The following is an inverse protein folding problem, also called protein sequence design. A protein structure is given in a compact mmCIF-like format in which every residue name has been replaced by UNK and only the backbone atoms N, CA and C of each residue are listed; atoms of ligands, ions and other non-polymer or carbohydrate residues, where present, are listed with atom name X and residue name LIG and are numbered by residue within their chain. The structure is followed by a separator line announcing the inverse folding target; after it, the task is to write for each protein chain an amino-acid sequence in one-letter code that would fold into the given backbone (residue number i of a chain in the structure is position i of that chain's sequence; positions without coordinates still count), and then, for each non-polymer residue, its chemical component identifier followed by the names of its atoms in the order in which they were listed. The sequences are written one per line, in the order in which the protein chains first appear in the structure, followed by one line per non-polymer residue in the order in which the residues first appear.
data_IF_683105181338
#
_entry.id   IF_683105181338
#
_cell.length_a   1.000
_cell.length_b   1.000
_cell.length_c   1.000
_cell.angle_alpha   90.00
_cell.angle_beta   90.00
_cell.angle_gamma   90.00
#
_symmetry.space_group_name_H-M   'P 1'
#
loop_
_entity.id
_entity.type
_entity.pdbx_description
1 polymer ?
#
# COMPACT_ATOMS: atom_id res chain seq x y z
N UNK A 1 -8.53 16.69 -5.13
CA UNK A 1 -8.38 16.93 -3.95
C UNK A 1 -6.62 16.94 -3.48
N UNK A 2 -5.85 15.67 -3.97
CA UNK A 2 -4.67 15.50 -4.31
C UNK A 2 -3.79 15.78 -4.71
N UNK A 3 -3.80 17.15 -5.48
CA UNK A 3 -2.87 17.90 -6.43
C UNK A 3 -1.12 17.98 -5.77
N UNK A 4 -1.08 18.34 -4.69
CA UNK A 4 0.13 18.31 -4.30
C UNK A 4 0.70 16.88 -4.46
N UNK A 5 -0.07 15.56 -3.72
CA UNK A 5 0.50 14.69 -4.23
C UNK A 5 1.37 14.38 -5.50
N UNK A 6 -0.04 14.29 -6.25
CA UNK A 6 0.47 14.40 -7.91
C UNK A 6 1.89 14.90 -8.24
N UNK A 7 1.76 15.92 -8.14
CA UNK A 7 3.15 16.86 -8.41
C UNK A 7 4.26 16.64 -8.01
N UNK A 8 4.17 15.74 -6.81
CA UNK A 8 4.96 15.06 -5.65
C UNK A 8 5.59 13.60 -6.36
N UNK A 9 4.60 13.53 -6.80
CA UNK A 9 4.93 11.55 -7.73
C UNK A 9 5.37 12.23 -8.94
N UNK A 10 4.91 12.95 -9.77
CA UNK A 10 5.92 13.51 -10.98
C UNK A 10 7.16 13.82 -11.03
N UNK A 11 7.18 15.19 -10.18
CA UNK A 11 8.71 15.44 -10.29
C UNK A 11 9.01 14.63 -9.44
N UNK A 12 9.27 13.90 -8.24
CA UNK A 12 10.49 13.25 -7.17
C UNK A 12 10.62 11.74 -7.20
N UNK A 13 9.41 10.90 -8.12
CA UNK A 13 9.01 9.51 -7.38
C UNK A 13 9.29 9.03 -9.48
N UNK A 14 8.52 9.44 -10.17
CA UNK A 14 8.61 9.11 -11.74
C UNK A 14 9.70 8.87 -12.04
N UNK A 15 10.39 9.81 -11.66
CA UNK A 15 12.31 10.65 -11.95
C UNK A 15 13.25 10.06 -11.08
N UNK A 16 13.00 9.45 -9.88
CA UNK A 16 13.90 8.81 -9.31
C UNK A 16 14.83 8.06 -9.53
N UNK A 17 16.28 8.33 -9.38
CA UNK A 17 17.15 7.69 -9.75
C UNK A 17 18.22 7.51 -8.18
N UNK A 18 17.58 8.07 -7.35
CA UNK A 18 18.99 8.35 -6.43
C UNK A 18 19.39 7.15 -5.88
N UNK A 19 18.89 5.86 -6.12
CA UNK A 19 20.04 4.66 -4.90
C UNK A 19 20.99 3.69 -6.19
N UNK A 20 21.62 3.23 -5.66
CA UNK A 20 22.95 2.92 -6.63
C UNK A 20 22.56 1.02 -6.38
N UNK A 21 21.89 0.82 -5.47
CA UNK A 21 21.47 -1.06 -5.61
C UNK A 21 20.31 -1.41 -7.22
N UNK A 22 20.66 -1.76 -7.48
CA UNK A 22 19.91 -2.60 -8.58
C UNK A 22 18.46 -3.05 -8.33
N UNK A 23 17.76 -1.54 -8.65
CA UNK A 23 16.28 -1.67 -8.50
C UNK A 23 15.35 -1.08 -9.41
N UNK A 24 13.78 -2.19 -9.90
CA UNK A 24 13.22 -1.09 -10.92
C UNK A 24 12.21 -0.36 -10.09
N UNK A 25 12.54 0.98 -10.33
CA UNK A 25 11.40 2.14 -10.40
C UNK A 25 10.10 1.41 -11.37
N UNK A 26 9.06 0.93 -10.80
CA UNK A 26 8.12 0.94 -11.38
C UNK A 26 7.62 1.76 -12.55
N UNK A 27 7.78 3.28 -12.12
CA UNK A 27 7.83 4.18 -13.12
C UNK A 27 8.54 4.85 -14.38
N UNK A 28 9.55 3.83 -14.49
CA UNK A 28 10.50 4.47 -14.94
C UNK A 28 10.91 3.23 -16.03
N UNK A 29 11.21 2.00 -15.34
CA UNK A 29 11.69 0.74 -16.09
C UNK A 29 10.47 -0.07 -16.91
N UNK A 30 11.12 -1.07 -17.59
CA UNK A 30 10.47 -2.48 -17.72
C UNK A 30 10.24 -3.35 -16.78
N UNK A 31 8.93 -3.63 -16.32
CA UNK A 31 8.67 -4.90 -15.63
C UNK A 31 8.36 -6.00 -15.80
N UNK A 32 10.02 -6.76 -15.82
CA UNK A 32 10.75 -8.34 -16.29
C UNK A 32 9.66 -9.24 -16.71
N UNK A 33 8.26 -9.28 -15.51
CA UNK A 33 7.75 -10.17 -15.45
C UNK A 33 5.97 -10.13 -16.62
N UNK A 34 5.96 -8.52 -16.38
CA UNK A 34 4.25 -8.39 -17.32
C UNK A 34 5.04 -7.72 -18.44
N UNK A 35 5.72 -7.07 -18.51
CA UNK A 35 5.49 -5.77 -20.03
C UNK A 35 6.10 -6.80 -20.93
N UNK A 36 5.58 -6.43 -22.33
CA UNK A 36 6.15 -6.98 -23.62
C UNK A 36 7.57 -6.80 -23.80
N UNK A 37 8.67 -7.99 -24.61
CA UNK A 37 10.24 -7.61 -24.23
C UNK A 37 10.62 -6.62 -24.83
N UNK A 38 10.09 -5.85 -25.78
CA UNK A 38 10.75 -4.47 -26.02
C UNK A 38 9.68 -3.28 -26.34
N UNK A 39 8.77 -3.73 -25.50
CA UNK A 39 7.66 -2.66 -24.60
C UNK A 39 7.92 -2.42 -22.95
N UNK A 40 8.38 -1.23 -22.54
CA UNK A 40 7.85 -0.77 -21.25
C UNK A 40 6.32 0.15 -20.95
N UNK A 41 5.87 -0.60 -20.37
CA UNK A 41 4.23 -0.01 -19.54
C UNK A 41 4.27 1.19 -18.47
N UNK A 42 5.73 1.76 -18.29
CA UNK A 42 5.93 2.63 -17.38
C UNK A 42 5.25 3.65 -17.36
N UNK A 43 4.92 3.97 -18.32
CA UNK A 43 3.92 5.56 -19.50
C UNK A 43 2.48 5.11 -18.49
N UNK A 44 1.92 3.77 -18.50
CA UNK A 44 0.72 3.51 -18.05
C UNK A 44 0.73 3.71 -16.50
N UNK A 45 1.37 2.82 -16.02
CA UNK A 45 1.65 2.98 -14.22
C UNK A 45 1.59 4.12 -14.19
N UNK A 46 2.52 5.30 -14.50
CA UNK A 46 2.27 6.76 -14.58
C UNK A 46 0.52 7.06 -14.77
N UNK A 47 -0.01 6.76 -15.25
CA UNK A 47 -1.62 7.30 -15.43
C UNK A 47 -1.89 6.83 -14.36
N UNK A 48 -2.01 5.21 -14.46
CA UNK A 48 -3.14 4.81 -13.10
C UNK A 48 -2.57 5.25 -12.02
N UNK A 49 -1.23 5.23 -11.56
CA UNK A 49 -1.04 6.55 -10.33
C UNK A 49 -1.45 7.50 -10.29
N UNK A 50 -1.64 8.58 -11.43
CA UNK A 50 -2.41 9.95 -11.26
C UNK A 50 -4.23 9.60 -10.98
N UNK A 51 -4.23 9.13 -12.05
CA UNK A 51 -6.19 8.88 -11.88
C UNK A 51 -6.17 7.89 -10.27
N UNK A 52 -5.37 7.33 -9.65
CA UNK A 52 -5.59 6.47 -8.64
C UNK A 52 -5.43 8.14 -7.19
N UNK A 53 -4.35 8.95 -7.75
CA UNK A 53 -4.38 10.01 -6.71
C UNK A 53 -5.65 11.01 -6.80
N UNK A 54 -5.77 11.44 -8.17
CA UNK A 54 -6.99 12.10 -8.72
C UNK A 54 -8.57 11.34 -7.99
N UNK A 55 -8.60 10.00 -7.59
CA UNK A 55 -9.89 9.12 -7.11
C UNK A 55 -10.35 9.90 -5.75
N UNK A 56 -9.12 10.19 -4.94
CA UNK A 56 -9.01 10.15 -3.57
C UNK A 56 -9.45 11.63 -3.06
N UNK A 57 -10.29 11.27 -1.49
CA UNK A 57 -11.58 12.21 -1.21
C UNK A 57 -10.90 11.71 0.44
N UNK A 58 -10.72 12.67 0.84
CA UNK A 58 -10.47 12.75 2.45
C UNK A 58 -9.94 11.40 3.22
N UNK A 59 -8.50 10.95 2.89
CA UNK A 59 -8.02 10.18 3.24
C UNK A 59 -7.71 9.87 4.56
N UNK A 60 -8.50 8.98 5.35
CA UNK A 60 -8.40 8.47 6.38
C UNK A 60 -7.44 7.26 7.21
N UNK A 61 -6.90 6.42 6.14
CA UNK A 61 -6.23 5.33 6.52
C UNK A 61 -5.04 5.61 5.32
N UNK A 62 -3.64 5.53 5.55
CA UNK A 62 -2.83 5.28 4.91
C UNK A 62 -2.13 3.53 4.75
N UNK A 63 -2.45 2.89 4.08
CA UNK A 63 -1.90 1.14 4.23
C UNK A 63 -0.44 1.41 3.25
N UNK A 64 0.13 0.81 4.44
CA UNK A 64 1.75 0.96 3.68
C UNK A 64 2.44 -0.32 3.58
N UNK A 65 2.98 -0.88 2.44
CA UNK A 65 3.53 -2.30 2.10
C UNK A 65 5.12 -1.67 2.24
N UNK A 66 6.19 -2.48 2.04
CA UNK A 66 7.37 -2.46 1.69
C UNK A 66 8.00 -1.94 0.39
N UNK A 67 8.11 -2.65 -0.35
CA UNK A 67 8.20 -2.26 -1.76
C UNK A 67 7.28 -2.21 -2.98
N UNK A 68 7.30 -2.64 -3.85
CA UNK A 68 6.38 -2.77 -4.87
C UNK A 68 6.61 -4.12 -5.19
N UNK A 69 6.02 -5.18 -5.56
CA UNK A 69 5.65 -6.26 -5.84
C UNK A 69 5.68 -6.45 -7.67
N UNK A 70 6.41 -7.51 -8.27
CA UNK A 70 6.08 -7.39 -10.17
C UNK A 70 4.55 -7.44 -10.29
N UNK A 71 3.81 -8.03 -9.46
CA UNK A 71 2.32 -8.12 -10.12
C UNK A 71 1.31 -7.07 -9.68
N UNK A 72 1.32 -6.59 -8.61
CA UNK A 72 1.07 -5.80 -8.07
C UNK A 72 0.85 -3.92 -8.61
N UNK A 73 1.76 -3.22 -7.93
CA UNK A 73 2.50 -2.17 -8.10
C UNK A 73 3.41 -2.20 -9.56
N UNK A 74 4.09 -3.39 -9.62
CA UNK A 74 5.17 -3.51 -10.80
C UNK A 74 4.18 -3.91 -12.09
N UNK A 75 2.94 -3.86 -11.58
CA UNK A 75 2.06 -3.80 -13.07
C UNK A 75 1.47 -2.74 -13.49
N UNK A 76 0.60 -2.43 -12.46
CA UNK A 76 -0.30 -1.06 -12.87
C UNK A 76 0.12 0.08 -12.05
N UNK A 77 1.56 0.26 -11.22
CA UNK A 77 1.82 1.32 -10.58
C UNK A 77 1.25 1.67 -9.12
N UNK A 78 0.23 1.11 -8.86
CA UNK A 78 -0.20 1.52 -7.43
C UNK A 78 -0.33 0.09 -6.23
N UNK A 79 -0.08 0.58 -5.20
CA UNK A 79 0.31 -0.30 -4.17
C UNK A 79 -0.84 -1.13 -3.89
N UNK A 80 -0.44 -2.90 -3.54
CA UNK A 80 -1.55 -3.92 -3.57
C UNK A 80 -3.05 -3.51 -4.22
N UNK A 81 -2.73 -3.23 -5.84
CA UNK A 81 -3.80 -2.89 -6.71
C UNK A 81 -3.59 -3.74 -7.75
N UNK A 82 -3.78 -5.31 -7.96
CA UNK A 82 -3.71 -5.62 -9.88
C UNK A 82 -4.24 -4.66 -10.89
N UNK A 83 -4.49 -5.17 -11.91
CA UNK A 83 -4.92 -4.35 -12.71
C UNK A 83 -7.16 -4.53 -12.83
N UNK A 84 -6.93 -5.69 -12.39
CA UNK A 84 -8.40 -6.17 -11.77
C UNK A 84 -9.10 -5.38 -10.50
N UNK A 85 -8.13 -4.92 -9.81
CA UNK A 85 -8.98 -4.06 -8.70
C UNK A 85 -8.60 -2.32 -9.34
N UNK A 86 -7.71 -2.24 -9.88
CA UNK A 86 -7.75 -1.13 -10.64
C UNK A 86 -9.12 -0.43 -11.49
N UNK A 87 -9.17 -1.56 -12.05
CA UNK A 87 -10.77 -1.02 -13.65
C UNK A 87 -11.70 -1.78 -12.62
N UNK A 88 -11.58 -2.42 -12.24
CA UNK A 88 -13.05 -2.81 -11.76
C UNK A 88 -13.58 -2.55 -10.43
N UNK A 89 -12.54 -2.41 -9.78
CA UNK A 89 -12.98 -2.49 -8.05
C UNK A 89 -13.22 -0.79 -8.18
N UNK A 90 -12.03 0.18 -8.72
CA UNK A 90 -12.17 1.40 -8.10
C UNK A 90 -12.46 2.52 -9.38
N UNK A 91 -13.03 1.62 -10.67
CA UNK A 91 -13.10 2.32 -11.95
C UNK A 91 -12.36 3.23 -12.72
N UNK A 92 -10.94 3.04 -12.49
CA UNK A 92 -10.21 3.65 -13.45
C UNK A 92 -9.90 3.08 -14.71
N UNK A 93 -9.64 4.20 -15.52
CA UNK A 93 -9.49 4.08 -16.66
C UNK A 93 -8.30 2.61 -17.34
N UNK A 94 -9.26 1.98 -18.43
CA UNK A 94 -7.79 0.81 -18.76
C UNK A 94 -6.90 0.78 -19.86
N UNK A 95 -5.36 1.40 -18.96
CA UNK A 95 -4.82 1.80 -19.79
C UNK A 95 -3.73 0.68 -20.48
N UNK A 96 -4.26 -0.24 -20.27
CA UNK A 96 -3.82 -1.77 -20.90
C UNK A 96 -4.27 -2.02 -22.11
N UNK A 97 -5.83 -1.97 -22.07
CA UNK A 97 -6.52 -2.27 -23.11
C UNK A 97 -7.34 -3.95 -23.11
N UNK A 98 -6.72 -4.38 -21.48
CA UNK A 98 -7.00 -5.74 -21.13
C UNK A 98 -9.18 -6.05 -21.39
N UNK A 99 -8.62 -7.13 -22.43
CA UNK A 99 -10.21 -7.42 -22.28
C UNK A 99 -10.39 -8.71 -21.57
N UNK A 100 -9.91 -9.90 -21.74
CA UNK A 100 -9.84 -10.46 -20.20
C UNK A 100 -8.59 -11.23 -20.02
N UNK A 101 -8.23 -12.26 -19.13
CA UNK A 101 -7.57 -12.76 -18.20
C UNK A 101 -6.57 -11.56 -17.30
N UNK A 102 -8.14 -10.64 -16.79
CA UNK A 102 -7.75 -9.99 -15.89
C UNK A 102 -6.28 -10.06 -14.88
N UNK A 103 -4.75 -9.49 -14.78
CA UNK A 103 -4.30 -9.34 -13.98
C UNK A 103 -4.64 -9.46 -12.29
N UNK A 104 -4.64 -10.12 -11.41
CA UNK A 104 -5.22 -10.40 -10.08
C UNK A 104 -3.75 -10.29 -9.41
N UNK A 105 -3.53 -10.08 -8.20
CA UNK A 105 -2.52 -9.56 -6.99
C UNK A 105 -3.27 -10.11 -5.99
N UNK A 106 -2.60 -11.63 -5.58
CA UNK A 106 -2.96 -12.37 -4.25
C UNK A 106 -3.03 -11.36 -3.03
N UNK A 107 -2.44 -10.36 -2.89
CA UNK A 107 -2.30 -9.58 -1.84
C UNK A 107 -3.20 -8.87 -1.72
N UNK A 108 -3.06 -7.83 -3.17
CA UNK A 108 -4.48 -6.73 -3.49
C UNK A 108 -6.00 -7.57 -2.64
N UNK A 109 -6.06 -9.01 -2.95
CA UNK A 109 -7.43 -9.94 -3.40
C UNK A 109 -7.93 -9.77 -2.12
N UNK A 110 -7.28 -10.03 -1.15
CA UNK A 110 -7.29 -9.88 0.25
C UNK A 110 -7.83 -8.45 1.11
N UNK A 111 -7.42 -7.51 0.73
CA UNK A 111 -7.50 -6.46 1.15
C UNK A 111 -8.87 -5.48 0.63
N UNK A 112 -8.97 -5.97 -0.58
CA UNK A 112 -9.89 -5.48 -1.42
C UNK A 112 -11.38 -6.25 -1.11
N UNK A 113 -11.21 -7.31 -0.67
CA UNK A 113 -11.78 -8.54 -0.07
C UNK A 113 -12.59 -8.19 1.16
N UNK A 114 -11.60 -7.42 2.55
CA UNK A 114 -11.56 -7.06 3.75
C UNK A 114 -12.56 -5.42 3.66
N UNK A 115 -12.21 -4.84 2.49
CA UNK A 115 -12.86 -3.61 2.08
C UNK A 115 -14.20 -3.89 1.72
N UNK A 116 -14.73 -4.97 0.43
CA UNK A 116 -15.49 -5.59 0.22
C UNK A 116 -16.62 -6.00 1.33
N UNK A 117 -16.41 -6.11 2.63
CA UNK A 117 -16.91 -7.17 3.40
C UNK A 117 -16.95 -5.64 4.28
N UNK A 118 -16.38 -4.60 4.83
CA UNK A 118 -16.76 -3.85 5.19
C UNK A 118 -17.89 -2.60 4.92
N UNK A 119 -17.85 -2.66 3.24
CA UNK A 119 -18.40 -1.83 2.38
C UNK A 119 -20.23 -2.49 2.23
N UNK A 120 -20.26 -3.48 2.35
CA UNK A 120 -21.30 -4.33 2.32
C UNK A 120 -21.91 -4.50 3.95
N UNK A 121 -21.31 -4.41 4.87
CA UNK A 121 -21.63 -4.21 6.21
C UNK A 121 -22.17 -2.58 6.60
N UNK A 122 -21.60 -1.80 5.94
CA UNK A 122 -21.85 -0.28 5.95
C UNK A 122 -22.67 0.68 5.18
N UNK A 123 -22.97 -0.36 4.16
CA UNK A 123 -23.98 0.22 3.29
C UNK A 123 -23.26 1.19 2.50
N UNK A 124 -21.97 1.29 2.01
CA UNK A 124 -21.34 2.22 1.39
C UNK A 124 -20.80 1.67 0.01
N UNK A 125 -20.56 2.19 -0.91
CA UNK A 125 -19.88 1.92 -2.44
C UNK A 125 -18.63 1.65 -2.18
N UNK A 126 -18.08 0.87 -2.51
CA UNK A 126 -16.40 0.41 -2.79
C UNK A 126 -15.35 1.17 -3.02
N UNK A 127 -16.15 1.75 -4.28
CA UNK A 127 -15.17 3.13 -4.95
C UNK A 127 -15.53 4.43 -3.48
N UNK A 128 -16.51 4.50 -2.81
CA UNK A 128 -16.29 6.11 -1.91
C UNK A 128 -15.38 5.51 -1.16
N UNK A 129 -15.55 4.08 -0.81
CA UNK A 129 -14.58 3.44 0.56
C UNK A 129 -13.57 3.65 0.10
N UNK A 130 -12.98 3.03 -0.85
CA UNK A 130 -11.31 3.43 -1.52
C UNK A 130 -11.00 4.30 -1.73
N UNK A 131 -11.80 5.85 -1.98
CA UNK A 131 -11.56 7.15 -1.97
C UNK A 131 -10.90 7.59 -0.66
N UNK A 132 -11.31 7.19 0.48
CA UNK A 132 -11.11 7.70 1.90
C UNK A 132 -9.53 6.82 2.13
N UNK A 133 -8.97 5.58 1.30
CA UNK A 133 -7.57 5.01 1.36
C UNK A 133 -7.21 5.32 0.34
N UNK A 134 -5.60 5.54 1.10
CA UNK A 134 -4.20 5.32 -0.08
C UNK A 134 -3.61 4.15 0.27
N UNK A 135 -3.10 3.89 -0.51
CA UNK A 135 -2.09 2.30 -0.07
C UNK A 135 -0.85 2.47 -1.41
N UNK A 136 0.45 2.76 -0.27
CA UNK A 136 1.80 3.27 -1.01
C UNK A 136 2.87 1.92 -0.53
N UNK A 137 3.79 2.25 -0.77
CA UNK A 137 5.17 1.72 -0.26
C UNK A 137 6.13 2.78 0.32
N UNK A 138 6.98 1.57 1.71
CA UNK A 138 7.46 2.90 2.49
C UNK A 138 8.88 3.14 1.42
N UNK A 139 9.38 1.80 0.51
CA UNK A 139 10.33 2.09 -0.52
C UNK A 139 9.30 1.73 -2.07
N UNK A 140 9.99 2.97 -2.71
CA UNK A 140 8.99 3.27 -4.02
C UNK A 140 9.67 2.64 -5.52
N UNK A 141 10.60 1.19 -5.23
CA UNK A 141 11.59 0.83 -5.92
C UNK A 141 11.25 -0.76 -5.83
N UNK A 142 11.16 -1.72 -6.71
CA UNK A 142 11.23 -3.38 -6.98
C UNK A 142 12.77 -3.51 -6.66
N UNK A 143 13.34 -4.58 -5.28
CA UNK A 143 14.69 -5.06 -5.41
C UNK A 143 14.69 -6.06 -6.19
N UNK A 144 15.64 -6.28 -7.02
CA UNK A 144 16.26 -7.33 -7.56
C UNK A 144 17.44 -7.78 -7.25
N UNK A 145 16.76 -9.54 -7.04
CA UNK A 145 18.15 -10.64 -6.64
C UNK A 145 18.66 -10.33 -8.13
N UNK A 146 20.12 -11.34 -8.31
CA UNK A 146 20.95 -11.17 -9.56
C UNK A 146 20.37 -11.88 -10.14
N UNK A 147 19.75 -12.94 -10.17
CA UNK A 147 19.05 -13.49 -11.26
C UNK A 147 17.40 -12.80 -11.54
N UNK A 148 17.07 -11.44 -11.40
CA UNK A 148 16.40 -10.58 -11.84
C UNK A 148 14.90 -10.70 -11.16
N UNK A 149 14.79 -11.65 -9.97
CA UNK A 149 13.66 -11.43 -9.24
C UNK A 149 13.60 -10.72 -8.07
N UNK A 150 12.60 -10.41 -8.16
CA UNK A 150 12.17 -9.61 -6.57
C UNK A 150 12.38 -10.48 -4.86
N UNK A 151 12.84 -11.22 -5.36
CA UNK A 151 13.93 -11.69 -3.25
C UNK A 151 14.71 -10.82 -2.61
N UNK A 152 14.97 -9.95 -3.17
CA UNK A 152 15.85 -8.85 -1.78
C UNK A 152 15.42 -7.90 -1.47
N UNK A 153 15.82 -7.68 -0.15
CA UNK A 153 15.18 -6.47 0.34
C UNK A 153 16.19 -5.58 -0.17
N UNK A 154 15.13 -4.19 0.08
CA UNK A 154 15.64 -2.65 -0.27
C UNK A 154 17.06 -2.76 0.72
N UNK A 155 18.47 -2.34 0.51
CA UNK A 155 19.20 -1.85 1.53
C UNK A 155 18.74 -0.77 2.37
N UNK A 156 19.56 -0.51 3.37
CA UNK A 156 19.65 0.50 4.05
C UNK A 156 19.84 1.57 3.95
N UNK A 157 20.32 1.89 2.71
CA UNK A 157 20.53 3.16 2.22
C UNK A 157 19.67 3.64 1.19
N UNK A 158 18.82 2.43 0.57
CA UNK A 158 17.77 2.49 -0.21
C UNK A 158 16.09 3.06 0.64
N UNK A 159 16.46 2.28 2.32
CA UNK A 159 15.42 2.62 2.90
C UNK A 159 15.62 4.41 3.45
N UNK A 160 16.82 4.59 3.50
CA UNK A 160 17.44 5.96 4.24
C UNK A 160 16.45 7.32 3.31
N UNK A 161 17.16 6.85 2.10
CA UNK A 161 16.66 7.67 1.07
C UNK A 161 15.04 7.34 0.48
N UNK A 162 14.29 6.50 1.01
CA UNK A 162 13.20 6.68 0.94
C UNK A 162 11.89 6.88 2.32
N UNK A 163 12.45 7.17 2.90
CA UNK A 163 12.22 7.67 4.14
C UNK A 163 11.47 9.22 4.23
N UNK A 164 12.26 10.26 3.40
CA UNK A 164 11.66 11.84 3.22
C UNK A 164 10.53 11.42 2.29
N UNK A 165 10.44 10.23 1.43
CA UNK A 165 9.36 10.75 0.21
C UNK A 165 8.32 9.42 1.10
N UNK A 166 8.62 8.72 2.02
CA UNK A 166 6.89 8.27 2.93
C UNK A 166 6.53 9.61 3.63
N UNK A 167 7.58 10.01 4.47
CA UNK A 167 7.25 11.13 5.29
C UNK A 167 6.16 12.31 4.86
N UNK A 168 6.71 12.42 3.05
CA UNK A 168 6.41 13.84 2.40
C UNK A 168 4.82 13.34 2.17
N UNK A 169 4.48 12.03 1.46
CA UNK A 169 3.35 11.62 0.92
C UNK A 169 2.56 11.31 2.52
N UNK A 170 2.49 11.20 3.54
CA UNK A 170 2.18 10.99 4.83
C UNK A 170 1.68 13.04 5.39
N UNK A 171 2.48 13.87 5.37
CA UNK A 171 2.17 15.04 5.37
C UNK A 171 0.78 15.46 4.00
N UNK A 172 1.33 15.17 3.10
CA UNK A 172 0.33 15.33 2.19
C UNK A 172 -1.39 15.13 2.12
N UNK A 173 -1.01 13.95 2.68
CA UNK A 173 -2.68 13.00 3.06
C UNK A 173 -3.00 13.05 4.23
N UNK A 174 -2.41 13.64 5.53
CA UNK A 174 -2.34 14.14 6.70
C UNK A 174 -3.93 12.53 7.01
N UNK A 175 -3.07 11.66 7.34
CA UNK A 175 -4.65 10.38 7.48
C UNK A 175 -4.58 10.31 9.26
N UNK A 176 -5.77 9.74 9.44
CA UNK A 176 -5.55 9.58 10.82
C UNK A 176 -4.78 8.54 10.98
N UNK A 177 -5.40 7.19 10.32
CA UNK A 177 -4.02 5.79 10.30
C UNK A 177 -2.79 5.72 9.39
N UNK A 178 -2.28 4.96 9.86
CA UNK A 178 -1.53 4.15 8.95
C UNK A 178 -1.40 2.85 9.69
N UNK A 179 -1.46 2.17 8.62
CA UNK A 179 -1.63 0.33 8.49
C UNK A 179 -0.34 0.13 7.85
N UNK A 180 0.80 -0.57 8.33
CA UNK A 180 1.78 -1.14 8.28
C UNK A 180 1.39 -2.87 7.63
N UNK A 181 1.97 -3.58 6.78
CA UNK A 181 1.28 -4.78 6.50
C UNK A 181 3.01 -5.27 6.24
N UNK A 182 3.64 -6.06 7.47
CA UNK A 182 4.95 -6.64 7.73
C UNK A 182 5.81 -5.98 8.16
N UNK A 183 6.27 -6.76 8.76
CA UNK A 183 7.68 -6.16 9.87
C UNK A 183 8.33 -5.35 8.82
N UNK A 184 8.58 -5.47 7.55
CA UNK A 184 9.62 -4.17 6.94
C UNK A 184 9.00 -3.11 6.39
N UNK A 185 7.45 -3.06 6.40
CA UNK A 185 6.40 -1.65 6.28
C UNK A 185 7.09 -0.95 8.02
N UNK A 186 6.18 -1.91 8.92
CA UNK A 186 6.79 -1.23 9.65
C UNK A 186 7.63 -0.90 10.87
N UNK A 187 8.91 -1.37 10.14
CA UNK A 187 9.99 -0.95 10.58
C UNK A 187 10.40 0.63 9.38
N UNK A 188 9.80 0.72 8.58
CA UNK A 188 10.42 1.75 7.33
C UNK A 188 9.26 3.41 8.45
N UNK A 189 8.22 2.60 8.93
CA UNK A 189 7.81 3.74 9.42
C UNK A 189 8.10 4.05 10.97
N UNK A 190 8.49 2.75 11.53
CA UNK A 190 8.79 3.46 12.94
C UNK A 190 10.39 4.09 12.79
N UNK A 191 11.37 3.73 11.67
CA UNK A 191 12.27 4.83 11.72
C UNK A 191 12.23 6.35 10.70
N UNK A 192 10.75 6.68 10.22
CA UNK A 192 10.63 7.69 9.58
C UNK A 192 9.74 8.29 10.68
N UNK A 193 9.20 7.99 11.58
CA UNK A 193 8.64 8.67 12.90
C UNK A 193 9.22 8.37 14.22
N UNK A 194 10.58 7.98 14.08
CA UNK A 194 11.26 7.63 15.26
C UNK A 194 10.68 7.16 16.63
N UNK A 195 9.58 5.68 16.14
CA UNK A 195 9.01 5.04 17.18
C UNK A 195 10.11 3.28 17.01
N UNK A 196 10.05 3.37 18.58
CA UNK A 196 10.80 2.25 18.96
C UNK A 196 10.08 1.18 19.04
N UNK A 197 10.11 0.11 19.48
CA UNK A 197 9.47 -0.99 18.90
C UNK A 197 10.11 -2.37 19.90
N UNK A 198 9.51 -2.84 20.94
CA UNK A 198 10.61 -3.93 21.32
C UNK A 198 10.25 -5.23 21.47
N UNK A 199 8.45 -6.03 21.13
CA UNK A 199 8.15 -6.80 20.39
C UNK A 199 8.72 -7.16 19.42
N UNK A 200 8.40 -8.11 19.08
CA UNK A 200 8.44 -8.64 17.27
C UNK A 200 7.12 -8.48 16.47
N UNK A 201 6.66 -8.26 15.20
CA UNK A 201 5.66 -7.86 14.99
C UNK A 201 4.26 -8.80 14.80
N UNK A 202 4.69 -10.02 14.84
CA UNK A 202 3.62 -11.01 15.53
C UNK A 202 2.69 -10.49 16.72
N UNK A 203 3.71 -10.52 18.09
CA UNK A 203 3.51 -10.22 18.96
C UNK A 203 2.87 -9.23 19.13
N UNK A 204 2.95 -7.51 18.37
CA UNK A 204 2.46 -6.41 18.48
C UNK A 204 1.18 -6.54 17.35
N UNK A 205 0.83 -6.81 16.58
CA UNK A 205 -0.04 -7.55 16.27
C UNK A 205 -1.19 -8.14 17.30
N UNK A 206 -1.01 -9.45 18.02
CA UNK A 206 -1.66 -10.25 18.75
C UNK A 206 -2.30 -9.01 19.94
N UNK A 207 -1.10 -7.94 20.62
CA UNK A 207 -1.73 -7.43 21.32
C UNK A 207 -2.36 -6.42 20.95
N UNK A 208 -2.64 -6.00 19.67
CA UNK A 208 -3.06 -4.91 18.76
C UNK A 208 -4.45 -5.47 18.74
N UNK A 209 -4.90 -6.69 18.27
CA UNK A 209 -6.17 -7.58 17.70
C UNK A 209 -6.93 -7.56 19.31
N UNK A 210 -6.14 -7.56 20.42
CA UNK A 210 -6.75 -8.12 21.74
C UNK A 210 -7.13 -6.73 22.44
N UNK A 211 -6.09 -5.94 22.49
CA UNK A 211 -6.54 -4.33 23.21
C UNK A 211 -7.61 -3.38 22.51
N UNK A 212 -7.28 -3.44 20.98
CA UNK A 212 -8.10 -2.77 20.21
C UNK A 212 -7.52 -1.36 20.05
N UNK A 213 -6.60 -1.25 20.80
CA UNK A 213 -5.74 0.28 21.00
C UNK A 213 -4.32 0.43 20.42
N UNK A 214 -4.66 1.66 19.41
CA UNK A 214 -3.29 1.47 18.43
C UNK A 214 -2.50 2.89 19.21
N UNK A 215 -1.15 2.61 17.94
CA UNK A 215 -0.27 3.62 19.07
C UNK A 215 -0.07 4.71 18.24
N UNK A 216 0.40 5.65 18.93
CA UNK A 216 0.34 6.81 19.60
C UNK A 216 1.55 6.79 17.65
N UNK A 217 1.57 7.86 16.99
CA UNK A 217 2.19 8.26 16.09
C UNK A 217 3.05 9.50 16.02
N UNK A 218 1.71 10.50 16.17
CA UNK A 218 1.85 12.00 16.80
C UNK A 218 0.10 12.40 17.18
N UNK A 219 -0.19 13.82 17.78
CA UNK A 219 -1.22 14.24 18.08
C UNK A 219 -1.98 13.63 16.71
N UNK A 220 -3.03 13.26 17.00
CA UNK A 220 -4.09 12.64 15.68
C UNK A 220 -3.79 11.39 14.53
N UNK A 221 -2.82 11.20 14.71
CA UNK A 221 -2.14 10.03 13.94
C UNK A 221 -2.12 9.08 14.68
N UNK A 222 -2.76 8.06 14.40
CA UNK A 222 -2.37 6.68 14.79
C UNK A 222 -1.51 5.54 14.08
N UNK A 223 -0.82 4.33 14.33
CA UNK A 223 -0.55 3.42 13.49
C UNK A 223 -0.83 1.88 14.11
N UNK A 224 -1.60 0.95 13.52
CA UNK A 224 -1.56 -0.32 13.57
C UNK A 224 -0.73 -1.05 12.77
N UNK A 225 0.00 -1.79 13.11
CA UNK A 225 0.36 -2.75 12.58
C UNK A 225 -0.47 -4.14 11.99
N UNK A 226 -0.06 -4.94 10.96
CA UNK A 226 -0.53 -5.94 10.46
C UNK A 226 0.54 -6.84 10.13
N UNK A 227 0.18 -8.26 9.87
CA UNK A 227 0.92 -9.07 9.09
C UNK A 227 1.07 -8.75 7.41
N UNK A 228 1.71 -9.23 6.87
CA UNK A 228 1.44 -9.20 5.18
C UNK A 228 0.63 -10.28 4.53
N UNK A 229 -0.50 -9.80 3.89
CA UNK A 229 -1.53 -10.53 3.37
C UNK A 229 -0.83 -11.37 2.38
N UNK A 230 0.46 -11.78 2.00
CA UNK A 230 1.18 -12.79 1.07
C UNK A 230 1.11 -14.32 1.65
N UNK A 231 0.55 -14.95 0.74
CA UNK A 231 0.42 -16.53 0.69
C UNK A 231 1.58 -17.33 2.10
N UNK A 232 2.62 -16.93 1.51
CA UNK A 232 3.81 -16.78 2.08
C UNK A 232 3.57 -16.94 3.60
N UNK A 233 3.00 -16.36 4.42
CA UNK A 233 2.62 -16.15 5.52
C UNK A 233 1.56 -16.88 6.18
N UNK A 234 1.00 -17.97 5.37
CA UNK A 234 -0.12 -19.01 5.59
C UNK A 234 0.61 -19.75 7.32
N UNK A 235 1.79 -20.12 7.03
CA UNK A 235 2.38 -20.59 8.46
C UNK A 235 2.12 -19.62 9.22
N UNK A 236 1.92 -18.68 9.51
CA UNK A 236 1.71 -18.23 10.83
C UNK A 236 0.20 -18.53 11.27
N UNK A 237 -0.60 -19.65 10.97
CA UNK A 237 -1.49 -20.12 11.03
C UNK A 237 -2.55 -19.08 11.63
N UNK A 238 -3.72 -19.30 12.82
CA UNK A 238 -4.59 -18.30 13.44
C UNK A 238 -4.65 -16.89 12.68
N UNK A 239 -3.09 -16.36 13.14
CA UNK A 239 -2.64 -14.92 12.67
C UNK A 239 -3.20 -14.64 11.40
N UNK A 240 -2.85 -15.75 10.46
CA UNK A 240 -2.83 -15.14 9.02
C UNK A 240 -4.57 -15.46 8.69
N UNK A 241 -4.96 -16.66 9.19
CA UNK A 241 -6.56 -16.73 8.66
C UNK A 241 -7.84 -15.79 9.68
N UNK A 242 -7.47 -15.06 10.60
CA UNK A 242 -7.98 -13.69 10.85
C UNK A 242 -7.59 -12.74 10.38
N UNK A 243 -6.61 -12.12 9.50
CA UNK A 243 -6.37 -11.23 9.17
C UNK A 243 -7.23 -10.27 8.20
N UNK A 244 -8.30 -11.41 7.41
CA UNK A 244 -9.39 -10.60 6.88
C UNK A 244 -10.39 -9.54 7.75
N UNK A 245 -10.97 -10.43 8.83
CA UNK A 245 -11.36 -9.82 10.01
C UNK A 245 -10.95 -8.65 10.71
N UNK A 246 -10.37 -8.89 11.01
CA UNK A 246 -8.76 -7.62 11.97
C UNK A 246 -9.13 -6.21 10.62
N UNK A 247 -8.63 -6.75 9.85
CA UNK A 247 -8.84 -5.76 8.36
C UNK A 247 -9.79 -5.10 8.63
N UNK A 248 -11.00 -5.84 7.99
CA UNK A 248 -12.30 -5.47 8.30
C UNK A 248 -12.86 -4.50 9.12
N UNK A 249 -12.37 -4.52 10.62
CA UNK A 249 -12.68 -4.34 11.92
C UNK A 249 -11.83 -2.69 11.83
N UNK A 250 -10.58 -2.76 11.36
CA UNK A 250 -9.80 -1.59 11.21
C UNK A 250 -10.58 -0.78 10.06
N UNK A 251 -11.06 -0.96 9.29
CA UNK A 251 -11.84 -0.50 7.95
C UNK A 251 -13.10 0.23 8.64
N UNK A 252 -13.84 -0.10 9.43
CA UNK A 252 -14.82 -0.06 10.40
C UNK A 252 -15.07 0.89 11.10
N UNK A 253 -13.55 1.09 12.05
CA UNK A 253 -13.35 2.00 13.19
C UNK A 253 -12.78 3.43 12.30
N UNK A 254 -12.53 3.58 10.93
CA UNK A 254 -11.53 4.50 10.77
C UNK A 254 -12.16 5.08 9.08
N UNK A 255 -12.65 3.82 8.44
CA UNK A 255 -13.89 4.52 7.33
C UNK A 255 -15.16 5.36 7.35
N UNK A 256 -15.62 5.00 8.59
CA UNK A 256 -16.88 5.50 9.13
C UNK A 256 -16.44 6.86 8.99
N UNK A 257 -17.73 7.44 8.67
CA UNK A 257 -17.63 9.16 8.86
C UNK A 257 -18.14 9.99 10.59
N UNK A 258 -17.28 10.94 10.45
CA UNK A 258 -17.90 11.11 11.71
C UNK A 258 -19.24 11.66 12.21
N UNK A 259 -19.97 10.44 11.81
CA UNK A 259 -21.16 10.42 12.86
C UNK A 259 -20.71 9.95 13.91
N UNK A 260 -20.92 10.95 15.06
CA UNK A 260 -21.11 10.48 16.13
C UNK A 260 -21.79 9.66 17.06
N UNK A 261 -20.74 8.63 17.74
CA UNK A 261 -20.88 7.92 18.61
C UNK A 261 -19.63 7.03 19.16
N UNK A 262 -18.64 7.49 19.78
CA UNK A 262 -18.40 6.64 20.78
C UNK A 262 -19.24 6.26 21.99
N UNK A 263 -19.86 5.04 21.87
CA UNK A 263 -20.02 4.74 23.59
C UNK A 263 -19.01 3.63 23.33
#
# INVERSE_FOLDING_TARGET
MYTKLAKFYQKEIFTCTRCRQKLINPYIHANPKHDPPDQSLAANRRKFQLDYIASKKDVRIVVIGEAPGLDGCGYGGIAFTGEYNAVKDLGLTNYHGTQSGWQKEQSANLLYGALGTYCQRAGVDLTAAAGRMYFTNAIMCVPLGENGRSITAPAAATRLKCQANLRRQIEILQPRLLLTLGANALKAVADTFGLQFADKLTILVQNQRRSRQPLSVKDGLFLIPEIHPSPRNRVLGQIYTDLPASLTEIFFSYLRGDTGIIA
#
